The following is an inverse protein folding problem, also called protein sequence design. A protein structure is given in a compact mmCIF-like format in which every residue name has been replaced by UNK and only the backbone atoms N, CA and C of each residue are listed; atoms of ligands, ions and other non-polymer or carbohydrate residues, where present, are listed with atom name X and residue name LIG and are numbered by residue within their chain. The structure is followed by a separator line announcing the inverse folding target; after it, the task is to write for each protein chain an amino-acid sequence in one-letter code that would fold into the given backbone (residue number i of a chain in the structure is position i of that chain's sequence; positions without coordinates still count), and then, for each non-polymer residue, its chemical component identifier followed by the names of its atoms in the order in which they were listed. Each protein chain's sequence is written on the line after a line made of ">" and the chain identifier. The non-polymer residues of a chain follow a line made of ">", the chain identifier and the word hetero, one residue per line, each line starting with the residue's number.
data_IF_434395093909
#
_entry.id   IF_434395093909
#
_cell.length_a   1.000
_cell.length_b   1.000
_cell.length_c   1.000
_cell.angle_alpha   90.00
_cell.angle_beta   90.00
_cell.angle_gamma   90.00
#
_symmetry.space_group_name_H-M   'P 1'
#
loop_
_entity.id
_entity.type
_entity.pdbx_description
1 polymer ?
#
# COMPACT_ATOMS: atom_id res chain seq x y z
N UNK A 1 26.15 6.66 1.19
CA UNK A 1 26.19 5.38 0.65
C UNK A 1 24.61 4.97 1.07
N UNK A 2 23.75 4.68 0.55
CA UNK A 2 22.09 3.64 1.13
C UNK A 2 22.73 2.52 1.64
N UNK A 3 22.45 2.75 2.99
CA UNK A 3 22.62 1.50 4.00
C UNK A 3 21.50 0.53 3.97
N UNK A 4 20.13 1.16 3.34
CA UNK A 4 19.27 0.25 2.98
C UNK A 4 19.82 -0.75 1.61
N UNK A 5 20.05 0.12 0.58
CA UNK A 5 20.42 -0.71 -0.61
C UNK A 5 21.58 -2.03 -1.14
N UNK A 6 22.51 -1.52 -0.03
CA UNK A 6 23.15 -2.75 0.24
C UNK A 6 22.69 -3.93 1.11
N UNK A 7 21.60 -3.72 1.67
CA UNK A 7 20.80 -5.36 2.39
C UNK A 7 20.47 -5.99 1.99
N UNK A 8 20.39 -7.15 1.89
CA UNK A 8 20.34 -8.61 1.28
C UNK A 8 19.07 -8.82 1.02
N UNK A 9 18.05 -9.28 0.24
CA UNK A 9 16.94 -9.81 0.35
C UNK A 9 17.01 -11.32 0.42
N UNK A 10 16.67 -11.71 1.55
CA UNK A 10 16.28 -13.33 1.27
C UNK A 10 15.14 -13.93 0.61
N UNK A 11 15.00 -14.54 -0.54
CA UNK A 11 14.01 -15.06 -1.07
C UNK A 11 13.59 -16.44 -0.51
N UNK A 12 12.24 -16.54 0.09
CA UNK A 12 11.34 -17.46 0.73
C UNK A 12 11.52 -18.78 -0.05
N UNK A 13 11.35 -19.70 -0.22
CA UNK A 13 11.66 -21.41 -1.20
C UNK A 13 10.25 -21.04 -2.01
N UNK A 14 9.55 -20.66 -1.68
CA UNK A 14 7.92 -20.27 -2.24
C UNK A 14 7.61 -19.54 -2.95
N UNK A 15 8.78 -18.46 -3.62
CA UNK A 15 8.69 -17.67 -4.59
C UNK A 15 9.68 -17.85 -5.75
N UNK A 16 9.49 -17.83 -6.75
CA UNK A 16 10.02 -17.66 -8.09
C UNK A 16 10.60 -16.61 -8.51
N UNK A 17 11.18 -16.01 -8.74
CA UNK A 17 12.15 -15.06 -9.25
C UNK A 17 12.52 -14.92 -11.00
N UNK A 18 11.91 -14.01 -11.89
CA UNK A 18 12.06 -14.22 -13.26
C UNK A 18 12.82 -12.95 -13.50
N UNK A 19 13.95 -12.62 -13.97
CA UNK A 19 14.75 -11.40 -14.60
C UNK A 19 14.68 -11.71 -15.92
N UNK A 20 14.58 -10.45 -16.55
CA UNK A 20 14.67 -10.25 -18.15
C UNK A 20 15.39 -9.30 -17.99
N UNK A 21 17.03 -9.80 -18.95
CA UNK A 21 18.44 -9.20 -18.55
C UNK A 21 18.32 -7.56 -19.56
N UNK A 22 17.31 -7.59 -21.18
CA UNK A 22 16.83 -6.84 -21.84
C UNK A 22 16.08 -5.83 -21.11
N UNK A 23 15.52 -5.62 -20.58
CA UNK A 23 14.77 -4.70 -19.61
C UNK A 23 14.68 -4.14 -18.85
N UNK A 24 15.20 -5.01 -17.69
CA UNK A 24 15.93 -5.26 -16.44
C UNK A 24 14.34 -4.92 -15.74
N UNK A 25 13.45 -5.89 -16.00
CA UNK A 25 12.40 -6.34 -15.82
C UNK A 25 12.65 -7.42 -14.81
N UNK A 26 11.41 -7.33 -13.73
CA UNK A 26 11.28 -8.22 -12.93
C UNK A 26 10.26 -8.80 -12.47
N UNK A 27 9.77 -10.06 -12.35
CA UNK A 27 8.61 -10.90 -12.13
C UNK A 27 8.74 -11.28 -10.92
N UNK A 28 8.14 -11.40 -9.65
CA UNK A 28 7.93 -11.91 -8.47
C UNK A 28 7.08 -12.85 -8.65
N UNK A 29 6.83 -14.46 -8.69
CA UNK A 29 5.90 -15.34 -8.75
C UNK A 29 5.49 -15.87 -7.31
N UNK A 30 4.67 -15.65 -6.77
CA UNK A 30 4.62 -16.37 -5.20
C UNK A 30 3.10 -17.29 -5.06
N UNK A 31 2.51 -17.83 -3.17
CA UNK A 31 1.46 -18.15 -3.34
C UNK A 31 0.28 -17.27 -3.54
N UNK A 32 0.38 -16.03 -3.18
CA UNK A 32 -1.30 -14.94 -3.27
C UNK A 32 -0.68 -14.20 -5.27
N UNK A 33 -0.10 -14.62 -5.71
CA UNK A 33 -0.27 -14.17 -7.16
C UNK A 33 1.43 -14.26 -7.80
N UNK A 34 1.00 -13.03 -8.49
CA UNK A 34 2.36 -12.51 -9.78
C UNK A 34 2.60 -11.04 -9.42
N UNK A 35 3.91 -10.27 -9.35
CA UNK A 35 3.99 -8.83 -9.36
C UNK A 35 4.70 -8.87 -10.63
N UNK A 36 5.18 -7.28 -10.64
CA UNK A 36 5.80 -7.66 -11.91
C UNK A 36 6.46 -6.09 -12.18
N UNK A 37 7.73 -5.71 -12.03
CA UNK A 37 7.72 -3.93 -12.32
C UNK A 37 8.92 -3.69 -13.12
N UNK A 38 9.29 -2.72 -14.25
CA UNK A 38 10.52 -2.66 -14.81
C UNK A 38 10.92 -1.37 -13.66
N UNK A 39 12.65 -1.79 -13.64
CA UNK A 39 13.83 -0.67 -13.25
C UNK A 39 14.68 -0.27 -14.21
N UNK A 40 15.11 0.99 -13.14
CA UNK A 40 15.94 2.14 -14.09
C UNK A 40 17.05 0.66 -14.29
N UNK A 41 17.55 1.19 -15.74
CA UNK A 41 19.41 0.20 -15.99
C UNK A 41 20.34 0.85 -15.38
N UNK A 42 19.90 2.04 -14.51
CA UNK A 42 21.32 2.42 -13.89
C UNK A 42 21.50 1.20 -12.33
N UNK A 43 20.29 0.39 -12.28
CA UNK A 43 20.65 -0.30 -11.15
C UNK A 43 20.52 -1.73 -11.67
N UNK A 44 21.29 -2.70 -11.20
CA UNK A 44 21.62 -4.04 -11.86
C UNK A 44 20.96 -5.11 -10.55
N UNK A 45 20.88 -6.05 -11.11
CA UNK A 45 20.29 -6.89 -9.95
C UNK A 45 20.53 -8.19 -9.68
N UNK A 46 21.24 -9.14 -8.76
CA UNK A 46 21.66 -10.39 -8.87
C UNK A 46 20.93 -11.04 -7.89
N UNK A 47 20.96 -12.62 -8.54
CA UNK A 47 20.26 -13.25 -7.75
C UNK A 47 21.33 -14.40 -7.53
N UNK A 48 21.80 -14.73 -6.34
CA UNK A 48 22.80 -15.51 -5.53
C UNK A 48 22.27 -16.16 -4.39
N UNK A 49 22.10 -17.46 -4.47
CA UNK A 49 22.34 -18.39 -3.13
C UNK A 49 20.35 -18.23 -2.83
N UNK A 50 19.56 -17.68 -3.20
CA UNK A 50 18.39 -17.26 -2.59
C UNK A 50 18.35 -16.05 -2.12
N UNK A 51 19.48 -15.68 -2.08
CA UNK A 51 20.03 -14.13 -1.87
C UNK A 51 19.45 -13.01 -2.99
N UNK A 52 19.04 -11.86 -2.83
CA UNK A 52 18.90 -10.79 -4.28
C UNK A 52 19.90 -9.88 -3.35
N UNK A 53 20.61 -9.21 -4.49
CA UNK A 53 21.95 -7.86 -3.97
C UNK A 53 21.29 -6.96 -5.05
N UNK A 54 21.30 -6.20 -4.74
CA UNK A 54 20.93 -4.63 -5.41
C UNK A 54 22.07 -3.73 -6.01
N UNK A 55 22.79 -3.74 -7.03
CA UNK A 55 23.76 -2.99 -7.19
C UNK A 55 23.82 -0.98 -8.04
N UNK A 56 24.01 -0.75 -7.94
CA UNK A 56 23.83 0.25 -9.11
C UNK A 56 24.97 0.36 -10.17
N UNK A 57 25.26 0.92 -11.47
CA UNK A 57 26.04 1.25 -12.15
C UNK A 57 27.11 1.85 -11.55
N UNK A 58 26.92 3.28 -11.30
CA UNK A 58 27.34 4.62 -11.09
C UNK A 58 26.89 5.12 -9.79
N UNK A 59 27.77 6.06 -9.33
CA UNK A 59 27.72 6.78 -8.02
C UNK A 59 27.27 7.93 -8.19
N UNK A 60 26.63 8.31 -9.59
CA UNK A 60 25.85 9.33 -9.66
C UNK A 60 24.19 9.79 -8.39
N UNK A 61 23.86 10.89 -8.37
CA UNK A 61 23.04 11.35 -7.51
C UNK A 61 21.60 10.45 -7.56
N UNK A 62 21.04 10.08 -9.15
CA UNK A 62 19.91 9.75 -9.21
C UNK A 62 20.26 7.87 -8.79
N UNK A 63 21.33 7.41 -9.44
CA UNK A 63 21.92 6.15 -8.97
C UNK A 63 21.72 5.67 -7.59
N UNK A 64 22.48 6.53 -6.77
CA UNK A 64 22.46 6.42 -5.48
C UNK A 64 20.88 6.54 -4.38
N UNK A 65 19.97 7.22 -5.28
CA UNK A 65 18.39 7.26 -5.03
C UNK A 65 17.96 6.34 -5.63
N UNK A 66 17.98 5.80 -7.07
CA UNK A 66 17.26 4.50 -7.48
C UNK A 66 18.09 3.40 -6.32
N UNK A 67 18.69 3.13 -5.98
CA UNK A 67 19.24 2.44 -5.22
C UNK A 67 18.50 1.55 -4.08
N UNK A 68 18.49 2.43 -3.05
CA UNK A 68 16.96 2.00 -1.80
C UNK A 68 16.14 2.01 -2.01
N UNK A 69 15.68 2.57 -3.69
CA UNK A 69 14.10 2.90 -3.80
C UNK A 69 13.82 1.11 -4.24
N UNK A 70 14.85 1.21 -5.02
CA UNK A 70 14.72 -0.38 -6.04
C UNK A 70 14.92 -1.64 -5.02
N UNK A 71 15.71 -1.47 -3.87
CA UNK A 71 16.10 -2.47 -3.06
C UNK A 71 14.04 -2.67 -2.29
N UNK A 72 13.92 -1.63 -1.63
CA UNK A 72 12.71 -1.57 -0.87
C UNK A 72 11.38 -1.55 -1.70
N UNK A 73 11.13 -1.85 -3.26
CA UNK A 73 10.34 -1.83 -3.45
C UNK A 73 10.44 -3.91 -4.19
N UNK A 74 11.43 -4.46 -4.54
CA UNK A 74 11.77 -5.65 -4.65
C UNK A 74 11.70 -6.27 -3.83
N UNK A 75 11.72 -6.00 -2.18
CA UNK A 75 11.65 -6.27 -0.54
C UNK A 75 10.09 -6.06 -0.60
N UNK A 76 8.63 -5.32 -1.34
CA UNK A 76 7.72 -5.28 -0.68
C UNK A 76 6.80 -6.03 -1.78
N UNK A 77 7.88 -6.08 -2.76
CA UNK A 77 6.80 -7.44 -4.67
C UNK A 77 7.06 -9.00 -3.44
N UNK A 78 8.14 -9.11 -2.77
CA UNK A 78 8.31 -10.72 -2.13
C UNK A 78 7.09 -11.00 -1.01
N UNK A 79 7.60 -9.86 -0.02
CA UNK A 79 6.40 -10.08 0.84
C UNK A 79 4.55 -9.76 0.42
N UNK A 80 4.83 -8.63 -0.59
CA UNK A 80 3.52 -8.99 -1.44
C UNK A 80 2.59 -10.26 -2.31
N UNK A 81 3.45 -10.62 -2.48
CA UNK A 81 3.19 -12.41 -2.95
C UNK A 81 3.10 -13.52 -1.97
N UNK A 82 4.15 -12.90 -0.94
CA UNK A 82 4.05 -14.28 0.42
C UNK A 82 2.78 -13.83 1.10
N UNK A 83 2.82 -12.77 1.98
CA UNK A 83 2.16 -12.40 3.23
C UNK A 83 0.69 -11.62 2.46
N UNK A 84 0.99 -10.68 1.29
CA UNK A 84 -0.34 -9.48 1.50
C UNK A 84 0.23 -8.45 2.06
N UNK A 85 -0.56 -7.30 1.44
CA UNK A 85 -0.36 -6.44 2.13
C UNK A 85 -2.11 -5.73 2.87
N UNK A 86 -2.58 -4.79 4.08
CA UNK A 86 -3.26 -4.99 4.47
C UNK A 86 -3.62 -3.19 4.99
N UNK A 87 -4.60 -2.45 4.66
CA UNK A 87 -4.53 -1.10 5.54
C UNK A 87 -5.85 -1.52 5.86
N UNK A 88 -5.94 -0.74 7.12
CA UNK A 88 -7.33 -0.60 8.20
C UNK A 88 -7.51 0.76 8.40
N UNK A 89 -8.89 1.14 7.41
CA UNK A 89 -9.63 2.24 8.19
C UNK A 89 -10.46 2.50 9.01
N UNK A 90 -10.96 3.11 9.84
CA UNK A 90 -12.50 2.87 11.01
C UNK A 90 -13.16 4.63 10.19
N UNK A 91 -14.34 3.90 10.17
CA UNK A 91 -15.58 5.11 10.05
C UNK A 91 -15.61 5.31 11.55
N UNK A 92 -15.60 6.89 11.59
CA UNK A 92 -16.67 7.58 13.26
C UNK A 92 -17.13 8.83 12.54
N UNK A 93 -18.34 8.51 13.05
CA UNK A 93 -19.31 9.87 13.03
C UNK A 93 -20.98 9.16 13.01
N UNK A 94 -21.63 9.85 14.35
CA UNK A 94 -23.18 9.42 14.06
C UNK A 94 -23.82 9.10 12.82
N UNK A 95 -24.15 8.16 12.27
CA UNK A 95 -24.89 8.02 10.94
C UNK A 95 -23.94 7.60 10.07
N UNK A 96 -22.96 7.76 10.50
CA UNK A 96 -21.86 6.61 9.41
C UNK A 96 -21.93 5.46 9.18
N UNK A 97 -22.07 4.87 7.83
CA UNK A 97 -21.39 3.39 7.88
C UNK A 97 -20.64 2.73 6.83
N UNK A 98 -20.31 1.61 6.65
CA UNK A 98 -19.85 0.98 5.56
C UNK A 98 -20.41 -0.12 5.47
N UNK A 99 -20.93 -1.13 4.42
CA UNK A 99 -21.43 -2.11 4.00
C UNK A 99 -20.76 -2.70 2.61
N UNK A 100 -20.37 -4.10 2.72
CA UNK A 100 -20.21 -4.74 1.67
C UNK A 100 -20.94 -5.75 1.16
N UNK A 101 -21.46 -5.04 -0.21
CA UNK A 101 -22.58 -6.07 -1.22
C UNK A 101 -21.59 -6.50 -2.23
N UNK A 102 -21.37 -8.21 -2.20
CA UNK A 102 -20.49 -8.69 -3.22
C UNK A 102 -19.38 -8.25 -3.21
N UNK A 103 -19.05 -7.75 -4.95
CA UNK A 103 -17.76 -6.88 -4.98
C UNK A 103 -17.49 -4.88 -4.23
N UNK A 104 -18.71 -4.66 -4.23
CA UNK A 104 -18.76 -3.12 -3.87
C UNK A 104 -19.15 -2.92 -2.62
N UNK A 105 -18.18 -1.56 -2.01
CA UNK A 105 -18.13 -0.89 -0.92
C UNK A 105 -19.43 -0.01 -0.95
N UNK A 106 -19.95 0.13 -0.06
CA UNK A 106 -21.06 0.93 0.01
C UNK A 106 -21.25 1.96 1.29
N UNK A 107 -20.48 3.17 1.30
CA UNK A 107 -20.22 4.34 2.25
C UNK A 107 -21.50 5.40 2.59
N UNK A 108 -21.95 5.35 3.69
CA UNK A 108 -23.03 6.36 3.85
C UNK A 108 -22.22 7.21 4.63
N UNK A 109 -21.98 8.64 4.16
CA UNK A 109 -20.87 9.24 5.06
C UNK A 109 -21.68 10.84 5.24
N UNK A 110 -22.74 10.68 5.28
CA UNK A 110 -24.05 11.93 5.62
C UNK A 110 -24.29 12.56 4.53
N UNK A 111 -23.81 12.14 3.16
CA UNK A 111 -23.94 12.73 1.46
C UNK A 111 -25.36 12.27 1.12
N UNK A 112 -25.94 12.85 0.46
CA UNK A 112 -27.58 12.98 -0.23
C UNK A 112 -28.00 11.51 -1.32
N UNK A 113 -26.06 11.15 -1.60
CA UNK A 113 -26.12 9.69 -2.12
C UNK A 113 -25.20 8.82 -1.38
N UNK A 114 -25.12 7.60 -1.65
CA UNK A 114 -24.20 7.08 -1.09
C UNK A 114 -22.98 6.38 -1.63
N UNK A 115 -21.78 6.86 -1.52
CA UNK A 115 -20.35 6.69 -1.79
C UNK A 115 -20.32 5.27 -2.16
N UNK A 116 -20.01 4.49 -3.24
CA UNK A 116 -19.77 3.41 -4.18
C UNK A 116 -18.49 2.71 -4.55
N UNK A 117 -17.66 2.38 -4.43
CA UNK A 117 -16.65 1.78 -4.46
C UNK A 117 -16.63 0.40 -4.63
N UNK A 118 -16.01 -0.22 -5.94
CA UNK A 118 -15.52 -1.68 -6.09
C UNK A 118 -14.43 -2.13 -6.14
N UNK A 119 -14.09 -3.88 -5.94
CA UNK A 119 -12.75 -4.32 -5.88
C UNK A 119 -12.53 -4.55 -7.20
N UNK A 120 -11.16 -4.08 -6.99
CA UNK A 120 -10.18 -4.85 -8.45
C UNK A 120 -9.92 -6.08 -8.02
N UNK A 121 -9.10 -6.77 -9.49
CA UNK A 121 -8.24 -7.72 -9.97
C UNK A 121 -7.21 -7.66 -8.76
N UNK A 122 -6.94 -6.67 -8.09
CA UNK A 122 -5.37 -6.60 -7.24
C UNK A 122 -6.33 -6.26 -5.65
N UNK A 123 -7.08 -5.72 -5.61
CA UNK A 123 -7.60 -5.32 -4.46
C UNK A 123 -8.66 -6.12 -3.30
N UNK A 124 -8.91 -6.00 -2.30
CA UNK A 124 -10.21 -6.99 -1.93
C UNK A 124 -10.23 -6.16 -0.69
N UNK A 125 -11.91 -5.72 -0.40
CA UNK A 125 -12.44 -5.08 0.58
C UNK A 125 -13.46 -5.98 1.52
N UNK A 126 -12.93 -5.54 2.94
CA UNK A 126 -13.46 -6.21 3.31
C UNK A 126 -14.60 -4.93 4.48
N UNK A 127 -14.84 -5.84 5.39
CA UNK A 127 -16.36 -4.79 6.07
C UNK A 127 -16.13 -5.62 7.53
N UNK A 128 -15.75 -4.72 8.68
CA UNK A 128 -15.65 -5.36 9.98
C UNK A 128 -16.37 -4.35 10.61
N UNK A 129 -17.61 -4.39 10.79
CA UNK A 129 -18.41 -3.14 11.74
C UNK A 129 -17.99 -1.99 11.16
N UNK A 130 -17.25 -0.62 12.12
CA UNK A 130 -16.75 0.40 11.79
C UNK A 130 -15.66 0.33 11.15
N UNK A 131 -14.84 -1.01 10.77
CA UNK A 131 -13.95 -0.95 10.03
C UNK A 131 -13.66 -1.30 8.39
N UNK A 132 -12.82 -0.96 7.71
CA UNK A 132 -12.67 -0.90 6.45
C UNK A 132 -11.11 -1.61 6.04
N UNK A 133 -11.91 -2.77 5.71
CA UNK A 133 -10.14 -3.97 5.32
C UNK A 133 -9.47 -3.66 3.57
N UNK A 134 -8.23 -3.24 3.62
CA UNK A 134 -8.45 -3.12 2.06
C UNK A 134 -6.71 -4.11 2.22
N UNK A 135 -7.24 -5.10 1.62
CA UNK A 135 -6.01 -5.55 0.97
C UNK A 135 -5.32 -6.10 -0.14
N UNK A 136 -4.48 -6.47 -0.42
CA UNK A 136 -3.71 -6.82 -1.82
C UNK A 136 -2.60 -7.87 -1.88
N UNK A 137 -1.72 -7.91 -2.93
CA UNK A 137 -0.48 -8.13 -3.19
C UNK A 137 0.15 -7.18 -3.47
N UNK A 138 -0.22 -6.08 -4.10
CA UNK A 138 0.78 -4.64 -4.38
C UNK A 138 0.44 -3.45 -3.27
N UNK A 139 1.62 -3.19 -2.30
CA UNK A 139 1.82 -2.26 -1.32
C UNK A 139 1.22 -1.11 -2.08
N UNK A 140 1.70 -0.57 -3.12
CA UNK A 140 1.50 0.55 -3.58
C UNK A 140 0.20 0.69 -3.93
N UNK A 141 -1.01 -0.61 -4.77
CA UNK A 141 -2.22 -0.47 -4.72
C UNK A 141 -3.07 -0.20 -3.91
N UNK A 142 -2.90 -1.19 -2.58
CA UNK A 142 -3.35 -0.83 -1.42
C UNK A 142 -3.59 0.11 -0.53
N UNK A 143 -2.24 1.10 -0.20
CA UNK A 143 -2.31 2.20 -0.13
C UNK A 143 -3.10 3.51 -0.37
N UNK A 144 -2.61 3.05 -1.82
CA UNK A 144 -3.36 4.29 -2.71
C UNK A 144 -4.73 3.93 -2.47
N UNK A 145 -5.40 2.69 -2.08
CA UNK A 145 -6.87 2.51 -2.41
C UNK A 145 -7.16 3.18 -1.09
N UNK A 146 -6.66 2.52 -0.12
CA UNK A 146 -6.92 3.04 1.17
C UNK A 146 -7.23 4.70 1.45
N UNK A 147 -6.15 5.28 0.84
CA UNK A 147 -6.12 6.73 0.74
C UNK A 147 -7.13 7.33 -0.21
N UNK A 148 -7.46 7.07 -1.47
CA UNK A 148 -8.98 6.97 -2.05
C UNK A 148 -10.57 6.99 -1.17
N UNK A 149 -10.22 5.75 -0.41
CA UNK A 149 -11.16 5.99 0.66
C UNK A 149 -11.57 6.73 1.41
N UNK A 150 -10.13 6.98 2.28
CA UNK A 150 -10.04 8.18 3.43
C UNK A 150 -10.17 9.81 2.75
N UNK A 151 -10.22 9.63 1.21
CA UNK A 151 -10.22 10.82 1.06
C UNK A 151 -12.10 11.32 0.63
N UNK A 152 -13.04 10.35 0.38
CA UNK A 152 -14.49 10.31 0.15
C UNK A 152 -14.50 11.23 1.52
N UNK A 153 -14.39 10.96 2.61
CA UNK A 153 -14.80 11.78 4.10
C UNK A 153 -13.46 11.72 5.03
N UNK A 154 -12.78 12.81 5.15
CA UNK A 154 -11.30 12.86 5.68
C UNK A 154 -12.01 13.45 6.91
N UNK A 155 -11.03 13.06 7.91
CA UNK A 155 -11.89 13.64 9.63
C UNK A 155 -11.28 14.69 9.91
N UNK A 156 -12.77 15.40 10.44
CA UNK A 156 -12.59 16.84 10.70
C UNK A 156 -11.82 17.36 12.08
N UNK A 157 -11.40 18.43 12.16
CA UNK A 157 -10.89 18.56 12.65
C UNK A 157 -11.59 18.76 14.48
N UNK A 158 -12.75 19.08 14.31
CA UNK A 158 -13.60 19.75 15.71
C UNK A 158 -14.09 18.21 16.44
N UNK A 159 -15.06 17.39 15.93
CA UNK A 159 -15.50 16.05 16.39
C UNK A 159 -14.83 14.99 15.76
N UNK A 160 -13.97 14.95 14.99
CA UNK A 160 -12.96 14.13 14.33
C UNK A 160 -13.85 13.02 13.87
N UNK A 161 -14.91 13.57 12.91
CA UNK A 161 -15.97 12.31 12.15
C UNK A 161 -15.22 12.26 11.12
N UNK A 162 -14.96 11.07 10.33
CA UNK A 162 -15.06 11.06 8.70
C UNK A 162 -13.93 9.35 8.89
N UNK A 163 -13.79 9.13 7.74
CA UNK A 163 -12.80 8.23 7.30
C UNK A 163 -11.23 8.19 7.82
N UNK A 164 -10.31 7.44 8.87
CA UNK A 164 -9.20 7.51 9.37
C UNK A 164 -8.64 6.36 9.00
N UNK A 165 -7.17 6.42 8.77
CA UNK A 165 -6.38 4.85 9.24
C UNK A 165 -6.50 4.29 10.96
N UNK A 166 -6.33 3.24 11.08
CA UNK A 166 -6.61 2.71 12.42
C UNK A 166 -5.01 3.28 13.11
N UNK A 167 -5.57 3.41 14.45
CA UNK A 167 -4.42 4.25 15.33
C UNK A 167 -4.83 5.74 14.72
N UNK A 168 -4.92 6.26 13.79
CA UNK A 168 -4.33 7.45 13.29
C UNK A 168 -5.08 8.33 14.25
N UNK A 169 -4.24 9.52 14.54
CA UNK A 169 -4.43 10.48 15.82
C UNK A 169 -4.73 11.58 14.65
N UNK A 170 -6.30 11.96 14.44
CA UNK A 170 -6.71 13.71 14.18
C UNK A 170 -6.27 14.69 15.24
N UNK A 171 -5.30 15.56 14.95
CA UNK A 171 -5.36 16.73 15.48
C UNK A 171 -6.22 17.78 15.84
N UNK A 172 -7.30 17.68 16.73
CA UNK A 172 -8.45 18.54 16.97
C UNK A 172 -8.45 20.35 17.51
N UNK A 173 -9.26 20.88 16.96
CA UNK A 173 -9.51 22.10 17.36
C UNK A 173 -10.64 22.19 17.96
N UNK A 174 -10.25 23.30 19.22
CA UNK A 174 -11.58 23.58 19.94
C UNK A 174 -11.85 24.43 19.42
N UNK A 175 -13.53 23.89 19.31
CA UNK A 175 -14.25 24.92 18.81
C UNK A 175 -14.50 26.47 19.36
N UNK A 176 -14.95 27.30 18.85
CA UNK A 176 -15.57 28.86 19.35
C UNK A 176 -16.57 28.37 20.63
N UNK A 177 -15.78 28.60 21.65
CA UNK A 177 -16.47 28.31 23.35
C UNK A 177 -17.40 29.55 23.09
N UNK A 178 -18.69 30.31 22.86
CA UNK A 178 -19.31 31.30 22.93
C UNK A 178 -19.00 31.59 24.52
N UNK A 179 -18.42 33.03 24.88
CA UNK A 179 -18.24 33.78 25.50
C UNK A 179 -19.88 34.06 26.12
N UNK A 180 -20.03 33.31 27.18
CA UNK A 180 -21.66 33.80 28.27
C UNK A 180 -20.86 35.08 28.99
#
# INVERSE_FOLDING_TARGET
>A
MSRIGKQKISVPQNVKLIKSEENNFIVVEGPKGKLEKKFSMKIKVRIENGEILVERVDDSKEARALHGLSRTLINNMIIGVTEGFSKVLEIKGVGYRAAKSGNKLILNLGFAVPVEMFDTDKIKIAVDGDKIIVSGIDKEAVGQYAANIRAKKPPEPYKGKGIRYLGEKVRRKVGKTGKK
#
